data_IF_900531691317
#
_entry.id   IF_900531691317
#
_cell.length_a   1.000
_cell.length_b   1.000
_cell.length_c   1.000
_cell.angle_alpha   90.00
_cell.angle_beta   90.00
_cell.angle_gamma   90.00
#
_symmetry.space_group_name_H-M   'P 1'
#
loop_
_entity.id
_entity.type
_entity.pdbx_description
1 polymer ?
#
# COMPACT_ATOMS: atom_id res chain seq x y z
N UNK A 1 -1.50 -7.60 -21.28
CA UNK A 1 -1.19 -8.38 -22.42
C UNK A 1 -1.02 -10.34 -22.15
N UNK A 2 -1.14 -11.32 -23.10
CA UNK A 2 -0.88 -12.39 -22.81
C UNK A 2 0.16 -12.65 -23.79
N UNK A 3 0.79 -13.62 -23.16
CA UNK A 3 1.98 -13.98 -24.13
C UNK A 3 1.56 -15.01 -24.24
N UNK A 4 2.04 -15.80 -25.14
CA UNK A 4 1.96 -17.71 -25.49
C UNK A 4 3.40 -18.55 -24.74
N UNK A 5 3.06 -19.65 -25.00
CA UNK A 5 4.31 -20.36 -23.96
C UNK A 5 5.74 -20.26 -25.01
N UNK A 6 5.28 -20.37 -26.70
CA UNK A 6 6.50 -19.80 -27.49
C UNK A 6 6.84 -18.60 -27.98
N UNK A 7 6.27 -17.67 -27.27
CA UNK A 7 6.92 -16.22 -27.44
C UNK A 7 8.20 -16.38 -26.42
N UNK A 8 7.54 -16.74 -25.12
CA UNK A 8 8.81 -16.82 -24.10
C UNK A 8 9.72 -17.31 -24.77
N UNK A 9 9.59 -18.75 -25.02
CA UNK A 9 10.72 -19.47 -25.67
C UNK A 9 11.85 -18.98 -26.63
N UNK A 10 11.15 -18.32 -27.58
CA UNK A 10 11.38 -17.57 -28.48
C UNK A 10 12.09 -16.62 -27.76
N UNK A 11 11.62 -15.56 -27.30
CA UNK A 11 12.51 -14.62 -26.92
C UNK A 11 13.23 -14.89 -26.14
N UNK A 12 13.34 -15.78 -24.88
CA UNK A 12 14.78 -16.18 -24.28
C UNK A 12 15.78 -17.02 -25.14
N UNK A 13 15.01 -17.68 -26.19
CA UNK A 13 16.81 -17.84 -27.12
C UNK A 13 17.48 -16.87 -28.09
N UNK A 14 16.65 -15.43 -28.00
CA UNK A 14 16.90 -14.17 -28.72
C UNK A 14 17.67 -13.03 -27.81
N UNK A 15 17.69 -13.27 -26.45
CA UNK A 15 18.29 -12.75 -25.41
C UNK A 15 17.16 -11.35 -25.21
N UNK A 16 15.99 -11.70 -25.44
CA UNK A 16 14.77 -10.81 -25.09
C UNK A 16 14.95 -9.71 -25.72
N UNK A 17 15.25 -9.51 -26.99
CA UNK A 17 15.09 -8.43 -27.94
C UNK A 17 13.92 -7.93 -28.42
N UNK A 18 12.95 -8.93 -28.87
CA UNK A 18 11.66 -9.41 -29.46
C UNK A 18 10.45 -8.60 -28.58
N UNK A 19 10.76 -8.06 -27.31
CA UNK A 19 9.99 -7.24 -26.08
C UNK A 19 9.43 -5.47 -26.44
N UNK A 20 8.60 -5.57 -26.69
CA UNK A 20 7.74 -4.06 -26.72
C UNK A 20 7.92 -3.38 -25.69
N UNK A 21 8.32 -1.93 -25.50
CA UNK A 21 8.32 -1.23 -24.00
C UNK A 21 6.81 -1.49 -24.01
N UNK A 22 6.59 -1.46 -22.33
CA UNK A 22 5.50 -1.65 -21.99
C UNK A 22 4.02 -0.63 -21.88
N UNK A 23 5.17 0.79 -21.62
CA UNK A 23 4.32 1.93 -22.00
C UNK A 23 4.33 2.60 -23.24
N UNK A 24 3.37 3.02 -23.56
CA UNK A 24 3.78 3.83 -25.31
C UNK A 24 3.90 4.89 -24.94
N UNK A 25 5.00 5.40 -25.95
CA UNK A 25 4.91 6.85 -26.34
C UNK A 25 3.86 7.46 -27.23
N UNK A 26 2.67 8.11 -26.89
CA UNK A 26 1.49 8.66 -27.52
C UNK A 26 2.04 9.98 -27.70
N UNK A 27 1.31 10.57 -28.92
CA UNK A 27 1.51 12.02 -29.04
C UNK A 27 0.08 12.63 -28.18
N UNK A 28 0.04 14.13 -27.76
CA UNK A 28 -1.02 14.24 -26.90
C UNK A 28 -2.08 14.21 -27.44
N UNK A 29 -3.16 14.05 -27.11
CA UNK A 29 -4.52 14.94 -27.61
C UNK A 29 -4.85 16.09 -27.91
N UNK A 30 -5.51 16.42 -28.95
CA UNK A 30 -6.10 17.63 -28.91
C UNK A 30 -6.85 18.49 -27.36
N UNK A 31 -8.07 17.65 -26.67
CA UNK A 31 -9.12 17.47 -26.20
C UNK A 31 -8.88 16.63 -25.48
N UNK A 32 -8.69 16.75 -23.85
CA UNK A 32 -9.38 15.47 -22.78
C UNK A 32 -10.65 15.92 -22.08
N UNK A 33 -11.47 15.16 -21.75
CA UNK A 33 -12.28 15.21 -20.68
C UNK A 33 -11.92 15.77 -18.89
N UNK A 34 -10.89 15.09 -18.91
CA UNK A 34 -10.28 15.09 -17.53
C UNK A 34 -8.49 15.33 -17.70
N UNK A 35 -8.19 16.18 -17.19
CA UNK A 35 -6.78 16.47 -17.14
C UNK A 35 -6.59 16.01 -15.20
N UNK A 36 -5.66 15.49 -14.43
CA UNK A 36 -4.85 15.34 -13.66
C UNK A 36 -3.51 15.26 -13.42
N UNK A 37 -3.37 16.61 -12.79
CA UNK A 37 -2.05 17.12 -12.34
C UNK A 37 -1.29 16.46 -11.33
N UNK A 38 -0.44 15.50 -11.55
CA UNK A 38 0.71 14.71 -10.98
C UNK A 38 0.44 13.20 -11.12
N UNK A 39 1.31 12.24 -11.45
CA UNK A 39 1.32 11.37 -11.68
C UNK A 39 2.00 10.24 -10.25
N UNK A 40 1.69 10.96 -9.15
CA UNK A 40 2.15 9.93 -7.90
C UNK A 40 0.70 8.81 -7.73
N UNK A 41 0.88 8.49 -6.44
CA UNK A 41 -0.26 7.87 -5.75
C UNK A 41 -2.02 8.70 -5.97
N UNK A 42 -2.04 9.28 -5.74
CA UNK A 42 -3.46 9.83 -5.86
C UNK A 42 -3.53 10.06 -7.12
N UNK A 43 -3.12 10.84 -7.68
CA UNK A 43 -3.42 10.87 -9.43
C UNK A 43 -3.37 9.90 -10.32
N UNK A 44 -2.58 8.81 -10.20
CA UNK A 44 -2.78 7.94 -10.70
C UNK A 44 -4.02 6.91 -10.16
N UNK A 45 -4.12 6.75 -9.01
CA UNK A 45 -5.45 6.26 -8.21
C UNK A 45 -7.12 7.01 -8.64
N UNK A 46 -6.96 8.22 -9.03
CA UNK A 46 -8.37 9.39 -9.38
C UNK A 46 -8.37 8.75 -10.86
N UNK A 47 -7.26 9.12 -11.71
CA UNK A 47 -7.45 8.54 -13.38
C UNK A 47 -8.21 6.94 -13.11
N UNK A 48 -7.92 5.73 -12.01
CA UNK A 48 -8.01 4.47 -12.68
C UNK A 48 -9.34 4.77 -12.08
N UNK A 49 -9.89 5.15 -10.98
CA UNK A 49 -11.38 5.05 -10.30
C UNK A 49 -12.47 5.88 -11.12
N UNK A 50 -11.74 6.44 -11.64
CA UNK A 50 -12.54 7.73 -12.65
C UNK A 50 -13.29 7.00 -13.94
N UNK A 51 -11.96 5.85 -14.48
CA UNK A 51 -12.05 5.50 -15.69
C UNK A 51 -13.13 3.97 -14.98
N UNK A 52 -12.87 2.87 -13.71
CA UNK A 52 -13.57 2.30 -13.56
C UNK A 52 -15.03 2.42 -12.69
N UNK A 53 -15.23 3.27 -12.06
CA UNK A 53 -16.40 3.81 -11.37
C UNK A 53 -17.25 4.87 -12.36
N UNK A 54 -16.87 5.22 -12.83
CA UNK A 54 -18.07 6.53 -13.53
C UNK A 54 -17.32 6.23 -15.23
N UNK A 55 -16.78 5.28 -15.54
CA UNK A 55 -16.44 5.25 -17.46
C UNK A 55 -16.08 6.42 -17.85
N UNK A 56 -15.43 7.16 -17.49
CA UNK A 56 -14.14 8.03 -18.03
C UNK A 56 -13.49 7.44 -18.78
N UNK A 57 -12.98 7.98 -20.13
CA UNK A 57 -12.24 7.39 -21.30
C UNK A 57 -11.29 8.68 -21.54
N UNK A 58 -11.23 9.73 -21.73
CA UNK A 58 -10.65 10.95 -22.09
C UNK A 58 -9.37 10.98 -21.24
N UNK A 59 -9.09 10.32 -20.44
CA UNK A 59 -8.33 11.64 -18.93
C UNK A 59 -6.80 11.64 -19.40
N UNK A 60 -6.16 11.93 -19.06
CA UNK A 60 -4.14 12.71 -19.03
C UNK A 60 -4.57 12.50 -17.67
N UNK A 61 -2.99 12.12 -17.73
CA UNK A 61 -2.22 12.38 -16.50
C UNK A 61 -0.88 12.76 -16.47
N UNK A 62 -0.75 14.29 -16.64
CA UNK A 62 0.76 15.46 -16.41
C UNK A 62 1.28 15.08 -15.29
N UNK A 63 2.54 14.47 -15.59
CA UNK A 63 3.78 14.20 -14.70
C UNK A 63 4.71 15.02 -14.87
N UNK A 64 5.21 16.15 -14.01
CA UNK A 64 6.47 16.74 -14.24
C UNK A 64 7.65 16.03 -14.36
N UNK A 65 7.92 15.18 -14.09
CA UNK A 65 8.91 14.40 -14.07
C UNK A 65 8.86 12.53 -14.09
N UNK A 66 8.66 11.74 -13.10
CA UNK A 66 8.33 9.81 -13.70
C UNK A 66 7.51 10.18 -12.60
N UNK A 67 6.46 8.80 -13.56
CA UNK A 67 5.67 8.31 -12.66
C UNK A 67 5.95 7.90 -11.40
N UNK A 68 5.44 8.24 -9.75
CA UNK A 68 5.70 7.42 -8.65
C UNK A 68 7.07 8.61 -7.90
N UNK A 69 7.48 9.65 -8.78
CA UNK A 69 8.62 10.29 -8.61
C UNK A 69 8.64 11.12 -7.44
N UNK A 70 7.46 11.32 -6.45
CA UNK A 70 6.90 12.32 -5.73
C UNK A 70 6.95 11.46 -4.83
N UNK A 71 5.58 11.53 -3.31
CA UNK A 71 5.79 10.53 -2.26
C UNK A 71 5.58 9.37 -2.30
N UNK A 72 5.30 8.62 -3.09
CA UNK A 72 4.76 7.38 -3.79
C UNK A 72 6.30 7.13 -3.54
N UNK A 73 7.38 7.24 -4.15
CA UNK A 73 8.58 6.82 -4.33
C UNK A 73 9.45 7.00 -3.30
N UNK A 74 9.04 7.79 -2.42
CA UNK A 74 9.61 8.23 -1.18
C UNK A 74 9.44 7.85 0.47
N UNK A 75 8.01 6.81 0.42
CA UNK A 75 7.59 6.56 1.27
C UNK A 75 7.97 5.41 2.03
N UNK A 76 7.56 4.70 3.39
CA UNK A 76 7.79 4.11 3.76
C UNK A 76 7.10 2.37 3.54
N UNK A 77 6.01 2.46 2.07
CA UNK A 77 5.17 1.78 1.96
C UNK A 77 4.52 0.77 2.98
N UNK A 78 4.07 1.25 4.28
CA UNK A 78 3.39 0.78 5.28
C UNK A 78 2.04 0.88 5.20
N UNK A 79 0.80 -0.04 4.91
CA UNK A 79 -0.40 -0.07 4.30
C UNK A 79 -1.00 -0.32 5.56
N UNK A 80 -1.49 0.82 6.47
CA UNK A 80 -3.20 0.09 7.88
C UNK A 80 -3.76 0.66 7.73
N UNK A 81 -4.78 0.93 8.85
CA UNK A 81 -6.15 1.85 9.15
C UNK A 81 -5.44 2.07 10.54
N UNK A 82 -4.74 1.70 11.24
CA UNK A 82 -4.13 2.49 12.70
C UNK A 82 -4.42 3.88 13.16
N UNK A 83 -4.98 4.63 12.48
CA UNK A 83 -5.10 5.97 13.61
C UNK A 83 -6.13 6.12 14.77
N UNK A 84 -5.71 7.75 14.72
CA UNK A 84 -6.11 7.90 15.99
C UNK A 84 -7.53 8.64 15.91
N UNK A 85 -7.36 9.38 15.41
CA UNK A 85 -8.34 10.38 14.84
C UNK A 85 -9.73 9.91 14.09
N UNK A 86 -11.08 10.37 15.05
CA UNK A 86 -12.52 9.76 14.35
C UNK A 86 -12.49 10.66 12.96
N UNK A 87 -13.36 9.98 12.55
CA UNK A 87 -13.64 10.34 11.16
C UNK A 87 -12.35 9.99 9.96
N UNK A 88 -10.95 9.80 10.33
CA UNK A 88 -9.52 8.86 10.01
C UNK A 88 -9.68 7.66 9.52
N UNK A 89 -10.52 7.26 10.65
CA UNK A 89 -10.64 5.84 10.67
C UNK A 89 -11.23 5.22 9.95
N UNK A 90 -12.58 5.60 9.09
CA UNK A 90 -13.23 5.30 7.99
C UNK A 90 -12.87 5.42 6.87
N UNK A 91 -11.84 6.29 6.66
CA UNK A 91 -11.16 6.65 5.48
C UNK A 91 -10.14 5.65 5.09
N UNK A 92 -9.28 5.56 6.32
CA UNK A 92 -8.08 4.20 6.44
C UNK A 92 -8.51 2.92 6.33
N UNK A 93 -9.94 2.79 6.83
CA UNK A 93 -10.01 1.61 6.94
C UNK A 93 -11.13 1.14 5.10
N UNK A 94 -11.20 2.13 4.98
CA UNK A 94 -11.73 1.67 3.70
C UNK A 94 -10.70 1.69 2.15
N UNK A 95 -9.58 2.35 2.42
CA UNK A 95 -8.39 2.59 1.86
C UNK A 95 -7.77 1.27 2.00
N UNK A 96 -7.86 0.80 3.28
CA UNK A 96 -6.72 -1.22 3.51
C UNK A 96 -7.63 -1.95 2.72
N UNK A 97 -9.39 -1.67 2.66
CA UNK A 97 -9.94 -2.57 1.98
C UNK A 97 -9.66 -2.76 0.43
N UNK A 98 -9.22 -1.78 -0.42
CA UNK A 98 -9.26 -1.12 -1.62
C UNK A 98 -7.61 -2.01 -1.85
N UNK A 99 -6.59 -1.53 -1.04
CA UNK A 99 -5.05 -2.94 -1.12
C UNK A 99 -5.49 -4.28 -1.23
N UNK A 100 -6.61 -4.63 -0.34
CA UNK A 100 -6.68 -5.49 -0.31
C UNK A 100 -7.51 -6.65 -1.63
N UNK A 101 -8.04 -5.88 -2.05
CA UNK A 101 -8.64 -6.42 -3.93
C UNK A 101 -7.27 -5.45 -5.15
N UNK A 102 -6.14 -4.86 -4.60
CA UNK A 102 -6.20 -4.05 -5.46
C UNK A 102 -4.99 -5.08 -6.87
N UNK A 103 -4.83 -6.49 -6.40
CA UNK A 103 -3.46 -7.31 -7.23
C UNK A 103 -5.02 -7.86 -8.31
N UNK A 104 -6.18 -8.19 -8.05
CA UNK A 104 -7.14 -8.71 -8.55
C UNK A 104 -7.54 -7.86 -9.45
N UNK A 105 -7.68 -6.58 -9.17
CA UNK A 105 -8.51 -5.59 -9.89
C UNK A 105 -7.65 -5.32 -10.84
N UNK A 106 -6.32 -5.11 -10.48
CA UNK A 106 -5.28 -5.07 -11.67
C UNK A 106 -4.52 -5.51 -12.75
N UNK A 107 -4.63 -7.10 -11.82
CA UNK A 107 -4.36 -8.13 -12.69
C UNK A 107 -2.96 -8.21 -12.45
N UNK A 108 -2.26 -7.51 -11.81
CA UNK A 108 -0.97 -7.44 -11.36
C UNK A 108 -0.30 -7.47 -10.25
N UNK A 109 1.19 -7.90 -10.42
CA UNK A 109 1.29 -8.07 -8.50
C UNK A 109 1.95 -6.95 -7.75
N UNK A 110 1.12 -6.21 -7.25
CA UNK A 110 2.00 -5.13 -6.55
C UNK A 110 2.62 -5.19 -5.05
N UNK A 111 3.35 -6.92 -5.34
CA UNK A 111 3.45 -7.14 -3.65
C UNK A 111 3.02 -6.68 -2.65
N UNK A 112 1.85 -7.02 -2.61
CA UNK A 112 1.11 -6.73 -0.84
C UNK A 112 1.42 -7.69 0.00
N UNK A 113 1.94 -7.16 1.07
CA UNK A 113 2.24 -8.75 2.07
C UNK A 113 1.75 -8.06 3.44
N UNK A 114 0.52 -8.40 3.78
CA UNK A 114 -0.04 -8.24 5.00
C UNK A 114 0.15 -9.01 6.19
N UNK A 115 1.35 -8.97 6.73
CA UNK A 115 2.08 -9.88 7.77
C UNK A 115 1.52 -8.87 8.95
N UNK A 116 1.15 -7.88 9.33
CA UNK A 116 0.51 -7.39 10.19
C UNK A 116 1.67 -6.03 10.93
N UNK A 117 1.38 -5.16 11.51
CA UNK A 117 1.97 -4.20 11.88
C UNK A 117 1.92 -4.46 13.54
N UNK A 118 3.28 -3.85 14.12
CA UNK A 118 3.18 -3.76 15.75
C UNK A 118 4.17 -2.61 15.66
N UNK A 119 3.07 -2.09 16.52
CA UNK A 119 3.93 -0.47 17.34
C UNK A 119 4.48 -1.27 18.48
N UNK A 120 5.52 -1.21 18.55
CA UNK A 120 5.79 -1.45 20.40
C UNK A 120 5.67 -0.74 21.56
N UNK A 121 5.78 -0.57 22.26
CA UNK A 121 5.47 0.04 23.75
C UNK A 121 6.52 -0.02 24.80
N UNK A 122 7.49 1.10 24.99
CA UNK A 122 8.63 1.27 26.11
C UNK A 122 8.31 2.06 27.28
N UNK A 123 7.21 2.64 27.35
CA UNK A 123 6.46 2.95 28.64
C UNK A 123 4.84 3.35 28.81
N UNK A 124 4.71 3.22 30.36
CA UNK A 124 3.25 3.32 30.66
C UNK A 124 2.55 4.33 30.00
N UNK A 125 2.95 5.38 29.86
CA UNK A 125 2.65 6.48 29.21
C UNK A 125 2.04 6.03 27.54
N UNK A 126 2.68 5.69 26.75
CA UNK A 126 3.11 4.69 25.71
C UNK A 126 1.96 3.67 25.69
N UNK A 127 1.77 3.11 26.87
CA UNK A 127 1.32 2.32 26.86
C UNK A 127 -0.82 2.40 27.05
N UNK A 128 -0.68 3.65 27.85
CA UNK A 128 -2.45 3.96 28.26
C UNK A 128 -2.86 4.59 26.37
N UNK A 129 -1.60 5.37 26.35
CA UNK A 129 -1.95 5.81 25.09
C UNK A 129 -2.43 5.25 23.58
N UNK A 130 -1.81 3.88 23.45
CA UNK A 130 -1.84 2.91 22.44
C UNK A 130 -3.09 2.08 22.68
N UNK A 131 -3.54 1.84 24.46
CA UNK A 131 -4.84 1.48 24.54
C UNK A 131 -5.84 2.18 24.48
N UNK A 132 -6.07 3.76 24.04
CA UNK A 132 -6.77 4.67 23.88
C UNK A 132 -7.32 4.52 22.94
N UNK A 133 -6.01 3.76 21.88
CA UNK A 133 -6.26 4.08 20.09
C UNK A 133 -6.69 2.76 20.00
N UNK A 134 -6.25 1.79 20.47
CA UNK A 134 -6.50 0.28 19.94
C UNK A 134 -7.99 0.02 20.08
N UNK A 135 -8.75 0.81 21.40
CA UNK A 135 -10.17 0.92 21.96
C UNK A 135 -10.55 1.47 20.87
N UNK A 136 -10.54 2.85 20.51
CA UNK A 136 -11.00 3.51 19.19
C UNK A 136 -11.14 3.20 17.90
N UNK A 137 -9.85 1.94 17.45
CA UNK A 137 -9.73 1.29 16.71
C UNK A 137 -10.30 0.26 16.13
N UNK A 138 -10.74 -0.57 17.50
CA UNK A 138 -12.02 -1.69 17.80
C UNK A 138 -13.73 -0.82 17.39
N UNK A 139 -13.68 0.31 18.00
CA UNK A 139 -14.84 0.82 18.18
C UNK A 139 -15.49 1.04 16.32
N UNK A 140 -14.52 1.57 16.24
CA UNK A 140 -14.38 1.89 14.58
C UNK A 140 -14.49 1.27 13.13
N UNK A 141 -14.53 -0.46 13.91
CA UNK A 141 -14.38 -1.66 13.05
C UNK A 141 -13.19 -1.92 12.48
N UNK A 142 -11.99 -1.08 12.97
CA UNK A 142 -10.75 -2.07 12.39
C UNK A 142 -10.30 -2.92 13.13
N UNK A 143 -9.04 -3.86 13.31
CA UNK A 143 -8.53 -4.50 13.79
C UNK A 143 -7.57 -4.17 14.63
N UNK A 144 -7.42 -4.32 15.98
CA UNK A 144 -6.44 -4.05 16.62
C UNK A 144 -6.60 -5.41 17.62
N UNK A 145 -5.44 -5.48 18.04
CA UNK A 145 -4.94 -6.34 19.43
C UNK A 145 -3.78 -5.96 20.37
N UNK A 146 -4.67 -5.41 21.39
CA UNK A 146 -2.99 -5.19 22.56
C UNK A 146 -2.27 -6.22 23.32
N UNK A 147 -1.13 -6.25 22.75
CA UNK A 147 -0.67 -7.64 23.12
C UNK A 147 0.41 -6.92 24.25
N UNK A 148 0.59 -8.16 24.94
CA UNK A 148 1.76 -8.01 26.26
C UNK A 148 3.24 -8.38 25.92
N UNK A 149 3.94 -8.45 26.48
CA UNK A 149 5.56 -8.87 25.92
C UNK A 149 5.31 -10.33 25.85
N UNK A 150 4.58 -11.35 26.55
CA UNK A 150 5.01 -12.65 26.44
C UNK A 150 3.94 -12.51 25.23
N UNK A 151 3.05 -12.12 25.15
CA UNK A 151 2.46 -12.45 23.39
C UNK A 151 3.30 -12.22 22.52
N UNK A 152 3.63 -11.21 22.33
CA UNK A 152 4.92 -10.17 22.17
C UNK A 152 6.09 -11.10 21.40
N UNK A 153 6.89 -12.05 22.24
CA UNK A 153 7.86 -12.58 22.53
C UNK A 153 7.58 -14.08 21.59
N UNK A 154 5.95 -14.54 22.09
CA UNK A 154 5.86 -16.04 21.32
C UNK A 154 5.47 -15.75 19.60
N UNK A 155 5.09 -14.73 19.19
CA UNK A 155 4.19 -14.18 17.93
C UNK A 155 5.66 -13.70 17.34
N UNK A 156 6.28 -13.36 18.08
CA UNK A 156 7.89 -12.46 17.35
C UNK A 156 9.13 -12.75 17.98
N UNK A 157 9.51 -14.29 17.68
CA UNK A 157 10.34 -14.80 18.53
C UNK A 157 11.87 -14.09 18.28
N UNK A 158 12.06 -13.11 16.86
CA UNK A 158 13.42 -12.88 16.98
C UNK A 158 13.15 -11.57 17.25
N UNK A 159 12.69 -10.88 18.22
CA UNK A 159 12.72 -9.61 19.06
C UNK A 159 12.95 -9.72 20.15
N UNK A 160 13.82 -9.30 20.56
CA UNK A 160 14.70 -8.89 21.84
C UNK A 160 13.81 -7.96 22.55
N UNK A 161 12.82 -9.02 23.56
CA UNK A 161 12.07 -7.76 24.67
C UNK A 161 12.49 -7.60 25.88
N UNK A 162 13.85 -8.49 26.19
CA UNK A 162 14.65 -8.00 27.57
C UNK A 162 15.95 -7.42 27.39
N UNK A 163 15.60 -6.62 26.91
CA UNK A 163 16.49 -5.22 26.40
C UNK A 163 16.23 -4.29 27.26
N UNK A 164 17.13 -4.04 28.58
CA UNK A 164 16.99 -3.36 29.67
C UNK A 164 16.87 -1.65 29.31
N UNK A 165 17.98 -1.37 28.15
CA UNK A 165 17.85 -0.23 27.94
C UNK A 165 16.49 0.59 27.36
N UNK A 166 16.27 -0.15 26.54
CA UNK A 166 14.90 -0.05 26.48
C UNK A 166 13.72 -1.08 26.32
N UNK A 167 13.31 -1.30 27.42
CA UNK A 167 11.96 -2.36 27.69
C UNK A 167 10.87 -2.39 26.65
N UNK A 168 10.27 -3.42 26.21
CA UNK A 168 9.00 -3.50 25.31
C UNK A 168 7.91 -3.94 26.84
N UNK A 169 7.36 -3.10 26.73
CA UNK A 169 5.76 -3.02 27.51
C UNK A 169 4.71 -3.68 27.42
N UNK A 170 4.96 -4.01 25.71
CA UNK A 170 3.72 -4.46 25.02
C UNK A 170 3.61 -3.80 23.95
N UNK A 171 2.60 -3.80 23.65
CA UNK A 171 2.41 -3.46 21.90
C UNK A 171 1.04 -2.96 21.53
N UNK A 172 0.51 -2.67 20.23
CA UNK A 172 -0.12 -2.15 19.33
C UNK A 172 -0.28 -2.80 18.17
N UNK A 173 -0.80 -4.54 17.95
CA UNK A 173 -1.14 -5.11 16.54
C UNK A 173 -2.19 -4.61 15.45
N UNK A 174 -1.85 -4.79 14.80
CA UNK A 174 -3.15 -4.58 13.28
C UNK A 174 -2.33 -5.44 12.44
N UNK A 175 -3.55 -6.91 12.12
CA UNK A 175 -3.09 -7.78 12.03
C UNK A 175 -3.08 -7.76 10.12
N UNK A 176 -4.07 -7.07 9.49
CA UNK A 176 -4.29 -6.96 8.39
C UNK A 176 -3.65 -5.81 7.39
N UNK A 177 -3.02 -4.84 8.42
CA UNK A 177 -1.34 -4.29 8.02
C UNK A 177 -0.88 -4.76 7.51
N UNK A 178 0.15 -3.95 6.97
CA UNK A 178 1.29 -4.61 6.14
C UNK A 178 2.16 -3.26 5.12
N UNK A 179 2.95 -4.31 3.79
CA UNK A 179 3.57 -3.40 3.39
C UNK A 179 3.07 -3.69 1.72
N UNK A 180 3.49 -2.80 0.89
CA UNK A 180 3.76 -2.85 -0.21
C UNK A 180 5.04 -2.18 -1.51
N UNK A 181 4.78 -2.96 -2.34
CA UNK A 181 6.16 -2.48 -3.39
C UNK A 181 5.76 -0.91 -4.19
N UNK A 182 5.59 0.30 -3.61
CA UNK A 182 5.02 1.27 -4.34
C UNK A 182 5.58 1.27 -5.93
N UNK A 183 6.62 1.51 -6.22
CA UNK A 183 6.75 1.62 -7.83
C UNK A 183 5.92 0.40 -8.78
N UNK A 184 6.07 -1.30 -7.99
CA UNK A 184 4.83 -1.81 -8.56
C UNK A 184 3.10 -1.38 -8.55
N UNK A 185 2.77 -0.79 -7.42
CA UNK A 185 1.46 0.40 -7.38
C UNK A 185 1.53 0.87 -8.75
N UNK A 186 2.74 1.91 -8.77
CA UNK A 186 2.86 3.03 -9.55
C UNK A 186 2.38 2.78 -10.64
N UNK A 187 2.98 1.58 -11.44
CA UNK A 187 2.91 1.05 -12.51
C UNK A 187 2.34 0.00 -12.98
N UNK A 188 1.14 -0.62 -12.14
CA UNK A 188 0.02 -1.75 -12.55
C UNK A 188 -1.37 -1.02 -12.71
#
# INVERSE_FOLDING_TARGET
>A
MRYSGFRFIKEALTGHKGWKPAWRDLAPRANYDYIIIGGGGHGLATAYYLARNHGAKNIAVLEKGWIGGGNVGRNTTIIRSNYLLDGNEPFYEHSLKLWEGLEQDLNYNAMISQRGILNLVHSDAQRDAFTRRGNAMILNGADADLMTTEAIQKRYPFLNVNNARFPIKGGLAQHRGGTVRRDAVAWG
#
